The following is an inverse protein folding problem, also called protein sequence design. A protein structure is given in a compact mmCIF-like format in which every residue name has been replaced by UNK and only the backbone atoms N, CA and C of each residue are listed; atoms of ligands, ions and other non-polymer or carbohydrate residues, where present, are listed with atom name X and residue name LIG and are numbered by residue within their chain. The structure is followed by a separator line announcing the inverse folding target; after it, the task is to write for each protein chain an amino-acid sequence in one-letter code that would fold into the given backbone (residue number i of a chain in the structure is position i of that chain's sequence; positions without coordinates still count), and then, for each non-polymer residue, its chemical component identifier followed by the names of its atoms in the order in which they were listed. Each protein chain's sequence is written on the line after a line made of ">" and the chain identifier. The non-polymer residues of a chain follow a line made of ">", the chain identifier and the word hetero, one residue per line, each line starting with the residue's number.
data_IF_864016097418
#
_entry.id   IF_864016097418
#
_cell.length_a   1.000
_cell.length_b   1.000
_cell.length_c   1.000
_cell.angle_alpha   90.00
_cell.angle_beta   90.00
_cell.angle_gamma   90.00
#
_symmetry.space_group_name_H-M   'P 1'
#
loop_
_entity.id
_entity.type
_entity.pdbx_description
1 polymer ?
#
# COMPACT_ATOMS: atom_id res chain seq x y z
N UNK A 1 21.98 20.19 67.26
CA UNK A 1 20.68 19.21 67.24
C UNK A 1 20.12 19.00 66.02
N UNK A 2 20.56 18.04 65.35
CA UNK A 2 20.35 17.24 63.97
C UNK A 2 19.07 16.77 63.82
N UNK A 3 18.27 16.92 63.42
CA UNK A 3 16.75 15.99 63.02
C UNK A 3 17.14 14.96 61.67
N UNK A 4 17.70 14.13 61.41
CA UNK A 4 17.57 13.37 60.16
C UNK A 4 15.96 13.23 59.99
N UNK A 5 15.73 13.01 58.76
CA UNK A 5 14.15 12.80 58.48
C UNK A 5 14.03 11.32 57.73
N UNK A 6 13.75 10.57 58.33
CA UNK A 6 13.97 9.01 57.22
C UNK A 6 12.71 8.96 56.36
N UNK A 7 12.98 9.43 54.72
CA UNK A 7 11.99 9.39 53.59
C UNK A 7 12.00 7.84 53.86
N UNK A 8 11.31 6.78 54.08
CA UNK A 8 10.63 5.86 53.88
C UNK A 8 10.04 5.97 52.37
N UNK A 9 10.99 5.55 51.15
CA UNK A 9 10.33 5.41 49.68
C UNK A 9 9.45 3.86 49.80
N UNK A 10 7.88 4.02 49.99
CA UNK A 10 7.06 3.07 48.96
C UNK A 10 6.87 2.97 47.91
N UNK A 11 7.75 2.16 47.11
CA UNK A 11 7.76 1.63 45.95
C UNK A 11 6.32 0.88 45.77
N UNK A 12 5.48 1.36 45.00
CA UNK A 12 4.13 0.09 44.51
C UNK A 12 4.77 -0.41 43.40
N UNK A 13 4.19 -1.65 44.12
CA UNK A 13 4.55 -3.17 43.38
C UNK A 13 3.44 -3.05 42.12
N UNK A 14 3.66 -2.70 41.05
CA UNK A 14 2.82 -2.76 39.67
C UNK A 14 2.95 -4.58 39.66
N UNK A 15 1.39 -5.36 39.65
CA UNK A 15 1.17 -6.17 39.59
C UNK A 15 0.38 -6.08 37.97
N UNK A 16 1.50 -6.89 37.02
CA UNK A 16 1.49 -7.27 35.65
C UNK A 16 0.61 -8.18 35.10
N UNK A 17 -0.46 -8.22 35.24
CA UNK A 17 -1.16 -8.91 34.42
C UNK A 17 -1.23 -9.18 33.18
N UNK A 18 -0.19 -10.63 33.09
CA UNK A 18 0.29 -11.34 31.98
C UNK A 18 -1.37 -12.14 31.67
N UNK A 19 -1.83 -11.01 30.38
CA UNK A 19 -2.77 -11.63 29.87
C UNK A 19 -2.10 -12.14 29.00
N UNK A 20 -2.34 -13.50 28.62
CA UNK A 20 -2.25 -14.42 27.66
C UNK A 20 -3.40 -14.23 26.58
N UNK A 21 -3.11 -13.42 25.69
CA UNK A 21 -3.51 -12.99 24.44
C UNK A 21 -3.61 -14.86 23.54
N UNK A 22 -4.72 -15.37 24.16
CA UNK A 22 -4.94 -16.70 22.54
C UNK A 22 -5.32 -16.05 21.22
N UNK A 23 -3.77 -15.13 20.64
CA UNK A 23 -4.71 -14.80 19.31
C UNK A 23 -4.27 -16.22 18.53
N UNK A 24 -4.71 -17.35 18.67
CA UNK A 24 -4.47 -18.82 18.02
C UNK A 24 -6.15 -18.79 17.70
N UNK A 25 -6.52 -18.79 16.82
CA UNK A 25 -8.01 -19.24 16.64
C UNK A 25 -8.31 -20.81 16.52
N UNK A 26 -8.19 -21.13 17.43
CA UNK A 26 -8.22 -22.86 17.54
C UNK A 26 -9.44 -23.24 17.05
N UNK A 27 -9.22 -24.16 15.92
CA UNK A 27 -10.16 -24.48 14.92
C UNK A 27 -10.61 -26.11 15.89
N UNK A 28 -11.47 -26.79 16.20
CA UNK A 28 -11.43 -28.07 17.13
C UNK A 28 -10.62 -29.06 16.03
N UNK A 29 -10.48 -30.15 17.22
CA UNK A 29 -9.88 -31.57 16.38
C UNK A 29 -10.41 -31.79 15.19
N UNK A 30 -9.82 -32.11 13.80
CA UNK A 30 -10.62 -32.72 12.48
C UNK A 30 -10.46 -31.14 12.32
N UNK A 31 -10.67 -29.77 11.95
CA UNK A 31 -11.08 -28.65 11.38
C UNK A 31 -9.89 -27.96 11.34
N UNK A 32 -9.87 -26.89 10.30
CA UNK A 32 -8.67 -26.05 9.78
C UNK A 32 -8.81 -25.12 9.71
N UNK A 33 -8.53 -23.32 9.78
CA UNK A 33 -9.26 -22.35 9.76
C UNK A 33 -9.38 -21.73 8.67
N UNK A 34 -10.53 -21.32 8.23
CA UNK A 34 -11.04 -20.89 7.21
C UNK A 34 -11.33 -19.10 7.06
N UNK A 35 -10.73 -18.45 6.40
CA UNK A 35 -11.03 -16.70 6.38
C UNK A 35 -9.80 -15.87 6.46
N UNK A 36 -10.13 -14.75 5.72
CA UNK A 36 -9.08 -13.36 5.84
C UNK A 36 -9.21 -12.78 7.20
N UNK A 37 -8.59 -11.47 7.02
CA UNK A 37 -9.00 -10.62 8.37
C UNK A 37 -9.90 -10.21 8.88
N UNK A 38 -10.79 -10.25 9.64
CA UNK A 38 -12.04 -10.05 10.61
C UNK A 38 -12.77 -11.34 10.51
N UNK A 39 -12.85 -12.29 9.85
CA UNK A 39 -13.75 -13.38 9.75
C UNK A 39 -12.68 -14.59 9.71
N UNK A 40 -13.31 -15.51 10.98
CA UNK A 40 -12.62 -16.80 11.07
C UNK A 40 -13.11 -17.80 11.27
N UNK A 41 -13.46 -18.93 10.35
CA UNK A 41 -14.54 -19.99 10.50
C UNK A 41 -13.87 -20.84 10.06
N UNK A 42 -14.03 -21.99 10.66
CA UNK A 42 -13.26 -23.61 10.72
C UNK A 42 -14.05 -24.63 9.86
N UNK A 43 -13.18 -24.57 9.06
CA UNK A 43 -13.51 -26.13 7.85
C UNK A 43 -13.51 -27.56 8.32
N UNK A 44 -14.15 -28.95 7.89
CA UNK A 44 -13.20 -30.22 8.21
C UNK A 44 -12.48 -30.19 7.40
N UNK A 45 -11.19 -30.81 8.28
CA UNK A 45 -9.87 -31.72 7.20
C UNK A 45 -10.55 -32.39 6.30
N UNK A 46 -10.24 -32.33 5.17
CA UNK A 46 -10.81 -33.42 3.97
C UNK A 46 -9.71 -34.69 4.57
N UNK A 47 -10.58 -35.80 4.73
CA UNK A 47 -9.77 -36.75 5.52
C UNK A 47 -9.05 -37.20 6.74
N UNK A 48 -9.29 -36.39 7.78
CA UNK A 48 -9.30 -36.47 9.25
C UNK A 48 -10.46 -37.20 9.65
N UNK A 49 -11.81 -37.60 9.01
CA UNK A 49 -12.97 -38.41 9.80
C UNK A 49 -12.21 -40.00 9.62
N UNK A 50 -11.61 -40.49 11.13
CA UNK A 50 -12.34 -42.13 11.59
C UNK A 50 -13.16 -42.86 11.18
N UNK A 51 -12.64 -43.88 10.57
CA UNK A 51 -13.27 -44.69 9.68
C UNK A 51 -14.52 -44.63 10.48
N UNK A 52 -15.64 -44.90 9.43
CA UNK A 52 -17.02 -44.52 9.62
C UNK A 52 -18.03 -44.45 9.10
N UNK A 53 -18.47 -45.13 7.60
CA UNK A 53 -19.37 -44.65 7.12
C UNK A 53 -18.79 -44.09 5.66
N UNK A 54 -18.42 -45.36 4.45
CA UNK A 54 -18.37 -44.65 3.12
C UNK A 54 -19.90 -43.91 2.29
N UNK A 55 -19.31 -42.53 2.60
CA UNK A 55 -20.51 -41.42 1.52
C UNK A 55 -19.68 -40.67 0.87
N UNK A 56 -19.26 -41.23 -0.71
CA UNK A 56 -18.86 -40.77 -1.96
C UNK A 56 -19.27 -39.04 -1.54
N UNK A 57 -19.37 -38.12 -0.84
CA UNK A 57 -19.48 -36.98 -0.73
C UNK A 57 -18.02 -36.25 -1.73
N UNK A 58 -18.28 -36.28 -3.14
CA UNK A 58 -17.61 -35.27 -3.76
C UNK A 58 -17.46 -33.79 -3.60
N UNK A 59 -16.94 -33.81 -2.80
CA UNK A 59 -16.31 -31.98 -1.97
C UNK A 59 -16.44 -31.52 -3.83
N UNK A 60 -17.80 -30.59 -3.78
CA UNK A 60 -17.33 -29.83 -5.13
C UNK A 60 -16.36 -28.80 -5.32
N UNK A 61 -15.41 -29.54 -6.62
CA UNK A 61 -14.35 -28.67 -6.88
C UNK A 61 -14.81 -27.19 -7.09
N UNK A 62 -13.53 -26.23 -6.26
CA UNK A 62 -13.76 -24.65 -6.27
C UNK A 62 -13.92 -24.31 -7.78
N UNK A 63 -15.31 -23.37 -8.30
CA UNK A 63 -15.35 -22.59 -9.20
C UNK A 63 -14.33 -22.48 -10.29
N UNK A 64 -14.12 -23.01 -11.43
CA UNK A 64 -12.64 -22.78 -11.98
C UNK A 64 -12.87 -20.63 -12.26
N UNK A 65 -11.45 -19.68 -12.07
CA UNK A 65 -11.64 -18.40 -12.28
C UNK A 65 -12.04 -18.38 -13.43
N UNK A 66 -12.86 -17.15 -13.57
CA UNK A 66 -13.36 -16.72 -14.93
C UNK A 66 -12.47 -16.05 -15.58
N UNK A 67 -11.06 -15.57 -14.93
CA UNK A 67 -10.44 -14.52 -15.65
C UNK A 67 -9.15 -14.10 -14.16
N UNK A 68 -8.21 -13.20 -14.79
CA UNK A 68 -7.30 -12.82 -13.97
C UNK A 68 -7.36 -11.01 -13.68
N UNK A 69 -7.04 -10.68 -12.37
CA UNK A 69 -6.87 -9.52 -12.91
C UNK A 69 -5.20 -8.81 -12.94
N UNK A 70 -5.50 -8.30 -13.83
CA UNK A 70 -3.68 -7.91 -14.06
C UNK A 70 -3.48 -6.53 -13.29
N UNK A 71 -2.05 -6.29 -12.89
CA UNK A 71 -2.18 -5.14 -12.39
C UNK A 71 -1.27 -3.95 -13.17
N UNK A 72 -1.68 -2.97 -13.16
CA UNK A 72 -0.88 -1.61 -14.12
C UNK A 72 0.01 -0.52 -13.17
N UNK A 73 0.87 -0.06 -13.93
CA UNK A 73 2.08 0.46 -13.90
C UNK A 73 2.02 2.05 -14.12
N UNK A 74 2.57 2.85 -13.16
CA UNK A 74 2.70 4.21 -13.89
C UNK A 74 3.98 5.08 -13.38
N UNK A 75 4.40 5.31 -14.35
CA UNK A 75 5.80 6.38 -13.75
C UNK A 75 5.96 8.11 -14.10
N UNK A 76 6.75 8.33 -13.38
CA UNK A 76 6.96 9.81 -13.80
C UNK A 76 8.61 10.28 -13.86
N UNK A 77 8.82 10.97 -15.11
CA UNK A 77 9.80 11.02 -14.76
C UNK A 77 10.43 12.52 -15.12
N UNK A 78 11.66 12.81 -14.82
CA UNK A 78 12.00 14.55 -14.62
C UNK A 78 13.15 14.68 -15.02
N UNK A 79 13.40 16.09 -16.01
CA UNK A 79 14.49 16.49 -16.37
C UNK A 79 15.60 16.68 -15.34
N UNK A 80 17.19 16.10 -15.75
CA UNK A 80 17.97 16.84 -15.05
C UNK A 80 18.58 17.54 -14.47
N UNK A 81 18.02 18.70 -15.59
CA UNK A 81 18.98 19.87 -16.04
C UNK A 81 17.90 21.28 -15.98
N UNK A 82 16.32 20.76 -16.34
CA UNK A 82 15.18 21.50 -16.51
C UNK A 82 14.33 21.24 -15.59
N UNK A 83 12.96 21.83 -16.38
CA UNK A 83 11.85 21.55 -15.66
C UNK A 83 10.78 21.15 -16.20
N UNK A 84 10.98 20.18 -16.91
CA UNK A 84 10.05 19.30 -17.98
C UNK A 84 10.49 18.32 -17.52
N UNK A 85 9.12 17.40 -17.81
CA UNK A 85 8.25 15.99 -16.61
C UNK A 85 7.95 15.20 -18.35
N UNK A 86 8.01 13.94 -17.91
CA UNK A 86 6.91 13.11 -18.90
C UNK A 86 6.57 12.01 -17.78
N UNK A 87 5.12 11.63 -18.15
CA UNK A 87 4.64 10.46 -17.44
C UNK A 87 4.23 9.07 -18.45
N UNK A 88 3.79 8.06 -17.54
CA UNK A 88 3.29 6.62 -18.06
C UNK A 88 2.34 6.47 -17.21
N UNK A 89 0.92 5.95 -17.45
CA UNK A 89 -0.22 5.34 -17.19
C UNK A 89 -0.25 4.05 -17.55
N UNK A 90 -0.68 3.11 -17.03
CA UNK A 90 -0.99 1.98 -17.52
C UNK A 90 -0.61 0.95 -17.78
N UNK A 91 0.47 0.95 -18.31
CA UNK A 91 1.53 -0.29 -18.51
C UNK A 91 1.76 -1.15 -17.21
N UNK A 92 2.17 -2.20 -18.24
CA UNK A 92 1.68 -3.98 -17.59
C UNK A 92 3.17 -4.01 -17.18
N UNK A 93 3.97 -3.64 -17.37
CA UNK A 93 5.42 -3.42 -16.20
C UNK A 93 5.56 -2.65 -15.63
N UNK A 94 6.51 -2.63 -14.93
CA UNK A 94 7.30 -1.34 -14.35
C UNK A 94 8.28 -1.04 -15.21
N UNK A 95 8.93 -1.64 -15.68
CA UNK A 95 10.07 -1.67 -16.75
C UNK A 95 9.39 -0.47 -17.66
N UNK A 96 8.42 -0.96 -18.51
CA UNK A 96 7.57 -0.42 -19.34
C UNK A 96 7.58 1.18 -19.44
N UNK A 97 6.90 1.35 -17.49
CA UNK A 97 6.43 2.68 -17.28
C UNK A 97 7.66 3.59 -16.96
N UNK A 98 8.39 2.66 -16.54
CA UNK A 98 10.07 3.77 -16.51
C UNK A 98 10.33 4.12 -17.85
N UNK A 99 10.72 3.55 -18.77
CA UNK A 99 11.00 3.62 -20.56
C UNK A 99 9.95 5.10 -20.53
N UNK A 100 9.00 4.68 -20.84
CA UNK A 100 8.08 5.61 -21.41
C UNK A 100 7.80 7.07 -20.55
N UNK A 101 7.85 6.68 -19.61
CA UNK A 101 7.94 8.01 -18.43
C UNK A 101 9.29 9.06 -19.08
N UNK A 102 10.59 8.26 -18.70
CA UNK A 102 11.85 8.70 -19.62
C UNK A 102 11.50 9.68 -20.51
N UNK A 103 11.24 8.31 -22.08
CA UNK A 103 10.74 8.95 -23.61
C UNK A 103 9.57 10.10 -23.62
N UNK A 104 9.26 10.27 -22.78
CA UNK A 104 7.64 11.20 -22.51
C UNK A 104 8.74 12.32 -22.36
N UNK A 105 9.15 12.62 -21.65
CA UNK A 105 10.18 13.71 -20.85
C UNK A 105 11.29 14.09 -21.79
N UNK A 106 11.70 13.52 -22.66
CA UNK A 106 12.90 13.79 -23.87
C UNK A 106 12.32 14.42 -24.60
N UNK A 107 11.15 13.86 -25.21
CA UNK A 107 10.32 14.28 -26.09
C UNK A 107 9.84 15.65 -25.92
N UNK A 108 9.55 15.72 -24.48
CA UNK A 108 9.35 17.28 -24.35
C UNK A 108 10.18 18.68 -23.69
N UNK A 109 11.58 17.82 -24.45
CA UNK A 109 12.64 18.91 -24.61
C UNK A 109 13.51 18.72 -23.31
N UNK A 110 12.95 17.93 -22.33
CA UNK A 110 13.35 17.52 -21.17
C UNK A 110 15.11 17.52 -21.01
N UNK A 111 15.60 17.01 -22.51
CA UNK A 111 16.83 16.63 -22.66
C UNK A 111 17.33 14.95 -22.01
N UNK A 112 18.35 15.10 -20.66
CA UNK A 112 18.56 13.96 -19.94
C UNK A 112 17.63 13.96 -19.29
N UNK A 113 16.63 13.06 -18.87
CA UNK A 113 15.68 12.82 -18.50
C UNK A 113 15.72 11.20 -17.19
N UNK A 114 15.20 11.54 -15.96
CA UNK A 114 15.63 9.95 -15.14
C UNK A 114 13.95 10.00 -14.40
N UNK A 115 13.53 8.88 -13.60
CA UNK A 115 12.58 8.57 -13.15
C UNK A 115 12.47 9.21 -11.26
N UNK A 116 11.64 10.04 -11.59
CA UNK A 116 11.81 10.28 -9.88
C UNK A 116 10.51 9.84 -8.96
N UNK A 117 9.41 9.10 -9.81
CA UNK A 117 7.99 8.53 -9.08
C UNK A 117 7.55 7.36 -10.14
N UNK A 118 7.23 5.93 -9.04
CA UNK A 118 6.80 4.94 -9.88
C UNK A 118 5.62 5.04 -8.68
N UNK A 119 4.34 4.14 -9.30
CA UNK A 119 3.13 3.73 -9.04
C UNK A 119 2.52 2.85 -9.43
N UNK A 120 1.84 1.53 -8.59
CA UNK A 120 1.02 1.05 -9.16
C UNK A 120 -0.46 0.34 -8.71
N UNK A 121 -0.85 0.51 -9.45
CA UNK A 121 -2.75 0.13 -8.86
C UNK A 121 -3.42 1.15 -8.25
N UNK A 122 -3.14 2.63 -7.82
CA UNK A 122 -3.16 3.80 -7.80
C UNK A 122 -3.66 4.88 -8.27
N UNK A 123 -3.55 6.25 -7.74
CA UNK A 123 -3.51 7.36 -8.54
C UNK A 123 -2.34 8.00 -8.14
N UNK A 124 -1.65 8.68 -8.61
CA UNK A 124 -0.70 9.70 -7.85
C UNK A 124 -0.57 11.22 -8.44
N UNK A 125 -0.05 12.21 -7.71
CA UNK A 125 -0.59 13.75 -8.18
C UNK A 125 0.90 14.39 -7.77
N UNK A 126 1.32 14.92 -8.54
CA UNK A 126 2.56 15.81 -8.65
C UNK A 126 2.62 17.06 -8.31
N UNK A 127 2.79 17.84 -7.22
CA UNK A 127 2.51 18.82 -6.40
C UNK A 127 3.70 19.73 -6.60
N UNK A 128 3.83 21.41 -7.14
CA UNK A 128 4.77 21.78 -7.10
C UNK A 128 4.53 23.55 -6.47
N UNK A 129 5.69 24.25 -5.79
CA UNK A 129 5.72 25.32 -5.25
C UNK A 129 6.06 26.07 -5.55
N UNK A 130 6.06 27.62 -5.64
CA UNK A 130 6.96 28.76 -5.75
C UNK A 130 8.13 28.90 -5.45
N UNK A 131 8.75 28.29 -4.37
CA UNK A 131 9.40 27.95 -3.39
C UNK A 131 10.85 26.44 -4.36
N UNK A 132 11.03 27.48 -5.18
CA UNK A 132 12.31 25.96 -5.73
C UNK A 132 12.62 24.82 -4.67
N UNK A 133 13.25 25.43 -3.44
CA UNK A 133 13.36 24.66 -1.68
C UNK A 133 12.59 23.36 -1.97
N UNK A 134 11.58 23.62 -2.23
CA UNK A 134 9.89 22.70 -1.93
C UNK A 134 10.43 21.61 -2.17
N UNK A 135 10.96 22.09 -3.29
CA UNK A 135 10.69 20.83 -4.54
C UNK A 135 9.39 19.95 -5.11
N UNK A 136 9.36 19.33 -5.63
CA UNK A 136 8.26 18.50 -6.55
C UNK A 136 7.65 17.64 -5.33
N UNK A 137 6.69 17.52 -4.70
CA UNK A 137 5.81 16.06 -3.57
C UNK A 137 4.90 15.40 -4.76
N UNK A 138 5.45 14.26 -4.73
CA UNK A 138 4.42 13.03 -5.89
C UNK A 138 3.99 12.30 -4.55
N UNK A 139 2.78 12.04 -4.72
CA UNK A 139 1.89 11.14 -3.60
C UNK A 139 0.83 10.15 -4.05
N UNK A 140 0.79 9.19 -3.64
CA UNK A 140 -0.28 8.39 -4.40
C UNK A 140 -1.94 8.77 -3.51
N UNK A 141 -2.60 8.10 -4.00
CA UNK A 141 -3.95 7.73 -3.31
C UNK A 141 -4.94 7.25 -4.02
N UNK A 142 -6.23 6.80 -3.60
CA UNK A 142 -7.16 5.78 -4.18
C UNK A 142 -8.25 6.70 -5.49
N UNK A 143 -7.76 7.70 -5.25
CA UNK A 143 -8.36 8.75 -6.51
C UNK A 143 -7.33 10.35 -6.72
N UNK A 144 -7.02 10.79 -7.56
CA UNK A 144 -6.84 11.87 -8.05
C UNK A 144 -6.98 13.16 -7.17
N UNK A 145 -7.90 13.09 -6.79
CA UNK A 145 -8.24 14.04 -5.81
C UNK A 145 -7.74 13.94 -4.35
N UNK A 146 -7.82 12.71 -4.12
CA UNK A 146 -7.04 12.27 -2.69
C UNK A 146 -5.45 12.20 -2.59
N UNK A 147 -5.01 12.18 -3.85
CA UNK A 147 -3.69 11.83 -3.95
C UNK A 147 -3.43 13.45 -3.85
N UNK A 148 -4.04 14.28 -5.03
CA UNK A 148 -3.60 15.91 -5.09
C UNK A 148 -4.22 16.46 -3.36
N UNK A 149 -4.73 16.22 -3.00
CA UNK A 149 -4.77 16.84 -1.80
C UNK A 149 -4.30 16.83 -0.73
N UNK A 150 -3.83 15.02 -0.41
CA UNK A 150 -2.50 14.29 0.16
C UNK A 150 -1.23 15.23 -0.21
N UNK A 151 -0.70 15.69 -1.36
CA UNK A 151 0.51 16.15 -2.01
C UNK A 151 0.41 17.39 -1.62
N UNK A 152 -0.32 18.33 -1.62
CA UNK A 152 -0.80 19.49 -1.73
C UNK A 152 -0.34 19.83 0.08
N UNK A 153 -0.73 18.68 1.12
CA UNK A 153 -0.95 18.77 2.78
C UNK A 153 0.73 18.58 2.52
N UNK A 154 1.34 18.10 1.91
CA UNK A 154 2.98 17.68 1.97
C UNK A 154 3.52 18.84 1.47
N UNK A 155 3.33 19.00 0.96
CA UNK A 155 3.74 20.84 -0.14
C UNK A 155 4.10 21.56 1.17
N UNK A 156 2.56 22.28 1.54
CA UNK A 156 2.45 22.65 2.91
C UNK A 156 3.39 22.49 3.94
N UNK A 157 3.82 21.64 4.36
CA UNK A 157 4.13 21.06 5.22
C UNK A 157 5.75 21.26 5.49
N UNK A 158 5.90 21.08 4.34
CA UNK A 158 7.69 21.32 3.82
C UNK A 158 8.06 22.76 3.45
N UNK A 159 7.05 23.73 3.59
CA UNK A 159 7.17 25.03 3.84
C UNK A 159 6.79 25.58 2.68
N UNK A 160 5.75 24.82 1.35
CA UNK A 160 5.86 25.44 0.41
C UNK A 160 4.54 26.58 0.42
N UNK A 161 4.46 27.32 -1.10
CA UNK A 161 3.86 28.79 -1.02
C UNK A 161 3.21 28.10 -2.19
N UNK A 162 1.64 28.41 -2.18
CA UNK A 162 0.96 28.38 -3.73
C UNK A 162 1.83 27.51 -4.18
N UNK A 163 0.90 25.81 -3.39
CA UNK A 163 1.44 24.60 -3.75
C UNK A 163 -0.01 24.26 -4.75
N UNK A 164 0.27 23.79 -5.90
CA UNK A 164 -0.60 23.19 -7.00
C UNK A 164 -0.16 21.84 -7.60
N UNK A 165 -1.04 21.56 -7.91
CA UNK A 165 -1.10 20.16 -8.94
C UNK A 165 -0.50 20.63 -10.44
N UNK A 166 0.61 20.14 -10.84
CA UNK A 166 0.83 20.12 -11.79
C UNK A 166 0.83 18.65 -12.62
N UNK A 167 0.30 17.57 -11.91
CA UNK A 167 0.27 16.37 -12.84
C UNK A 167 -0.91 15.89 -11.81
N UNK A 168 -1.75 14.98 -12.66
CA UNK A 168 -2.39 13.83 -11.59
C UNK A 168 -2.58 12.37 -12.60
N UNK A 169 -3.01 11.48 -12.60
CA UNK A 169 -3.40 10.34 -13.30
C UNK A 169 -3.39 8.58 -12.20
N UNK A 170 -4.36 7.85 -12.89
CA UNK A 170 -4.54 6.80 -12.03
C UNK A 170 -4.23 5.93 -13.16
N UNK A 171 -3.67 4.89 -12.41
CA UNK A 171 -3.27 3.51 -13.16
C UNK A 171 -4.18 2.73 -12.59
N UNK A 172 -4.86 1.88 -12.78
CA UNK A 172 -5.94 0.89 -12.61
C UNK A 172 -5.52 -0.39 -12.94
N UNK A 173 -6.10 -1.39 -12.14
CA UNK A 173 -5.63 -3.23 -12.64
C UNK A 173 -7.05 -3.17 -13.02
N UNK A 174 -6.99 -4.09 -14.31
CA UNK A 174 -8.42 -4.57 -15.21
C UNK A 174 -8.19 -5.92 -15.03
N UNK A 175 -9.93 -6.38 -15.36
CA UNK A 175 -10.16 -7.95 -15.49
C UNK A 175 -9.78 -8.81 -16.57
N UNK A 176 -8.64 -9.73 -16.96
CA UNK A 176 -8.96 -10.27 -18.26
C UNK A 176 -9.61 -11.67 -18.37
N UNK A 177 -10.83 -11.81 -18.83
CA UNK A 177 -11.56 -12.72 -18.88
C UNK A 177 -10.23 -14.13 -19.31
N UNK A 178 -10.66 -15.35 -19.38
CA UNK A 178 -10.31 -16.08 -19.55
C UNK A 178 -11.42 -16.70 -21.48
#
# INVERSE_FOLDING_TARGET
>A
MHIRVLCVALLPVMYFSISTAHAEGGCPPGMYPIGGQGVQGCAPIPGAQGAGTSGSSSVPLPPRPLGEWIETWGALAGSIAGEEGGASVSELTEAEAREKAIANCERQGGGRCKVVFVYQNQCVSAVTSELASTGTKYVTGASEEIATKLAIQDCKKAGGKQCKSIYSACTVPFFKKY
#
